data_IF_276536318522
#
_entry.id   IF_276536318522
#
_cell.length_a   1.000
_cell.length_b   1.000
_cell.length_c   1.000
_cell.angle_alpha   90.00
_cell.angle_beta   90.00
_cell.angle_gamma   90.00
#
_symmetry.space_group_name_H-M   'P 1'
#
loop_
_entity.id
_entity.type
_entity.pdbx_description
1 polymer ?
#
# COMPACT_ATOMS: atom_id res chain seq x y z
N UNK A 1 30.01 14.19 -22.57
CA UNK A 1 31.06 14.48 -21.32
C UNK A 1 30.55 13.92 -20.31
N UNK A 2 30.59 12.41 -19.39
CA UNK A 2 30.31 12.28 -18.31
C UNK A 2 31.58 13.04 -17.32
N UNK A 3 30.73 13.98 -16.80
CA UNK A 3 31.06 14.67 -15.58
C UNK A 3 31.10 13.66 -14.56
N UNK A 4 32.37 13.63 -13.49
CA UNK A 4 32.45 12.52 -12.61
C UNK A 4 31.96 13.89 -11.72
N UNK A 5 31.10 13.12 -11.12
CA UNK A 5 29.97 14.16 -9.96
C UNK A 5 30.08 13.36 -8.71
N UNK A 6 31.21 13.64 -8.00
CA UNK A 6 31.10 12.35 -6.51
C UNK A 6 29.49 12.77 -5.93
N UNK A 7 29.18 11.50 -5.63
CA UNK A 7 28.29 11.25 -4.69
C UNK A 7 27.89 10.78 -3.68
N UNK A 8 29.66 11.13 -2.98
CA UNK A 8 30.00 10.49 -1.68
C UNK A 8 29.24 11.57 -0.57
N UNK A 9 28.48 10.19 0.80
CA UNK A 9 27.89 10.82 1.85
C UNK A 9 26.22 10.96 0.95
N UNK A 10 25.98 11.52 -0.10
CA UNK A 10 24.56 10.91 -0.84
C UNK A 10 23.46 10.20 -0.31
N UNK A 11 22.36 9.90 0.09
CA UNK A 11 21.02 9.16 -0.05
C UNK A 11 20.78 8.46 -1.46
N UNK A 12 21.00 7.34 -1.54
CA UNK A 12 20.12 6.51 -2.65
C UNK A 12 18.99 6.93 -2.68
N UNK A 13 18.89 7.45 -4.29
CA UNK A 13 17.32 7.89 -4.64
C UNK A 13 16.04 6.65 -4.47
N UNK A 14 14.89 6.99 -4.14
CA UNK A 14 14.19 6.15 -4.30
C UNK A 14 13.70 5.19 -2.81
N UNK A 15 14.97 5.55 -2.13
CA UNK A 15 15.03 4.64 -1.16
C UNK A 15 14.06 5.82 -0.18
N UNK A 16 13.64 5.38 0.88
CA UNK A 16 12.60 5.72 1.90
C UNK A 16 13.91 5.46 3.39
N UNK A 17 14.05 6.29 3.85
CA UNK A 17 14.63 6.26 5.20
C UNK A 17 13.81 5.92 6.63
N UNK A 18 12.79 5.84 6.16
CA UNK A 18 12.06 5.66 7.23
C UNK A 18 10.66 5.05 6.01
N UNK A 19 10.33 3.61 6.38
CA UNK A 19 9.29 3.00 5.93
C UNK A 19 8.49 1.99 7.31
N UNK A 20 7.41 2.07 7.47
CA UNK A 20 6.62 1.40 8.70
C UNK A 20 5.44 0.92 7.99
N UNK A 21 4.76 0.00 8.60
CA UNK A 21 3.76 -0.99 8.20
C UNK A 21 3.11 -1.43 9.03
N UNK A 22 1.56 -0.89 9.80
CA UNK A 22 0.78 -1.46 10.62
C UNK A 22 0.05 -2.48 10.18
N UNK A 23 -0.06 -3.50 10.82
CA UNK A 23 -1.14 -4.43 10.20
C UNK A 23 -2.08 -4.72 11.13
N UNK A 24 -3.74 -4.68 11.35
CA UNK A 24 -4.46 -5.23 12.49
C UNK A 24 -5.65 -6.03 12.01
N UNK A 25 -5.63 -7.06 12.52
CA UNK A 25 -7.14 -8.23 12.16
C UNK A 25 -7.80 -8.45 13.39
N UNK A 26 -8.72 -8.48 13.19
CA UNK A 26 -9.59 -8.96 14.38
C UNK A 26 -10.66 -9.83 13.36
N UNK A 27 -10.99 -10.98 14.10
CA UNK A 27 -11.80 -11.63 13.97
C UNK A 27 -12.87 -12.61 14.63
N UNK A 28 -13.73 -12.73 14.45
CA UNK A 28 -15.17 -13.20 15.13
C UNK A 28 -16.17 -13.96 14.94
N UNK A 29 -16.46 -14.82 15.62
CA UNK A 29 -17.59 -15.78 14.81
C UNK A 29 -18.40 -15.54 15.68
N UNK A 30 -19.81 -15.47 14.60
CA UNK A 30 -20.75 -14.66 14.28
C UNK A 30 -22.18 -15.96 15.22
N UNK A 31 -21.56 -17.02 14.27
CA UNK A 31 -22.52 -17.92 14.69
C UNK A 31 -21.97 -19.05 14.08
N UNK A 32 -22.58 -20.59 14.97
CA UNK A 32 -21.67 -21.91 14.31
C UNK A 32 -21.50 -21.93 12.76
N UNK A 33 -21.81 -21.13 11.95
CA UNK A 33 -21.69 -21.00 10.73
C UNK A 33 -20.93 -19.88 9.55
N UNK A 34 -20.84 -18.94 10.99
CA UNK A 34 -20.72 -17.45 10.01
C UNK A 34 -19.76 -16.96 10.73
N UNK A 35 -18.39 -16.19 10.36
CA UNK A 35 -17.35 -15.81 10.58
C UNK A 35 -17.11 -14.61 10.29
N UNK A 36 -17.01 -13.52 11.00
CA UNK A 36 -16.52 -12.33 10.37
C UNK A 36 -15.27 -11.61 10.43
N UNK A 37 -14.71 -11.09 10.13
CA UNK A 37 -13.08 -10.34 9.80
C UNK A 37 -13.21 -8.84 9.91
N UNK A 38 -12.15 -8.37 10.24
CA UNK A 38 -11.63 -6.51 9.72
C UNK A 38 -10.25 -6.69 9.55
N UNK A 39 -9.87 -6.38 8.78
CA UNK A 39 -8.31 -6.01 8.66
C UNK A 39 -7.89 -4.47 8.18
N UNK A 40 -7.36 -3.82 8.71
CA UNK A 40 -6.52 -2.71 8.92
C UNK A 40 -5.27 -2.53 8.62
N UNK A 41 -4.65 -2.00 7.98
CA UNK A 41 -3.37 -1.59 7.15
C UNK A 41 -3.10 0.24 7.13
N UNK A 42 -1.87 0.46 7.88
CA UNK A 42 -1.61 1.59 7.56
C UNK A 42 -0.27 1.71 7.28
N UNK A 43 0.33 2.30 5.87
CA UNK A 43 1.39 2.41 5.42
C UNK A 43 2.00 3.64 5.94
N UNK A 44 3.07 3.93 6.33
CA UNK A 44 3.99 5.42 6.63
C UNK A 44 5.08 5.18 5.79
N UNK A 45 5.29 6.15 5.11
CA UNK A 45 6.87 6.33 4.34
C UNK A 45 7.63 7.90 4.44
N UNK A 46 8.66 7.86 4.86
CA UNK A 46 9.43 9.12 4.30
C UNK A 46 9.57 9.68 2.79
N UNK A 47 9.67 10.76 3.09
CA UNK A 47 10.16 11.46 1.90
C UNK A 47 11.17 10.92 1.22
N UNK A 48 11.75 10.73 -0.34
CA UNK A 48 12.47 10.35 -1.05
C UNK A 48 13.31 11.40 -1.59
N UNK A 49 14.57 11.03 -2.24
CA UNK A 49 15.27 11.89 -3.25
C UNK A 49 15.02 11.12 -4.13
N UNK A 50 14.70 11.96 -5.70
CA UNK A 50 14.56 11.25 -6.65
C UNK A 50 16.04 11.60 -7.59
N UNK A 51 16.98 11.93 -7.08
CA UNK A 51 17.82 12.40 -8.12
C UNK A 51 19.48 11.86 -7.34
N UNK A 52 20.41 11.37 -8.31
CA UNK A 52 21.86 10.91 -7.25
C UNK A 52 22.89 12.53 -6.59
N UNK A 53 22.42 13.45 -6.88
CA UNK A 53 22.93 14.31 -6.54
C UNK A 53 22.03 15.11 -5.59
N UNK A 54 21.13 14.52 -5.21
CA UNK A 54 19.54 14.96 -3.60
C UNK A 54 19.28 15.95 -3.79
N UNK A 55 18.91 16.75 -5.34
CA UNK A 55 18.59 17.82 -5.55
C UNK A 55 16.96 18.10 -4.96
N UNK A 56 16.02 16.79 -5.90
CA UNK A 56 15.10 16.36 -5.58
C UNK A 56 14.16 15.65 -4.58
N UNK A 57 13.37 16.00 -3.82
CA UNK A 57 12.90 15.06 -2.76
C UNK A 57 11.61 15.29 -2.07
N UNK A 58 10.79 14.39 -2.45
CA UNK A 58 9.42 14.12 -2.65
C UNK A 58 9.21 14.40 -0.55
N UNK A 59 7.76 14.61 -0.58
CA UNK A 59 7.15 14.62 0.94
C UNK A 59 7.10 13.35 1.50
N UNK A 60 6.97 12.91 2.26
CA UNK A 60 6.45 11.45 3.38
C UNK A 60 4.68 11.35 3.07
N UNK A 61 4.37 10.42 3.36
CA UNK A 61 3.33 10.21 3.16
C UNK A 61 2.60 8.70 3.93
N UNK A 62 0.99 8.74 4.25
CA UNK A 62 0.68 8.07 5.12
C UNK A 62 -0.90 7.35 4.25
N UNK A 63 -0.69 5.87 4.16
CA UNK A 63 -2.33 5.39 3.52
C UNK A 63 -2.43 4.37 4.20
N UNK A 64 -4.01 4.61 4.52
CA UNK A 64 -4.65 3.94 5.44
C UNK A 64 -5.67 3.03 4.22
N UNK A 65 -5.33 1.94 4.37
CA UNK A 65 -6.42 0.82 4.18
C UNK A 65 -7.52 0.07 5.10
N UNK A 66 -8.63 -0.32 4.56
CA UNK A 66 -9.16 -1.52 5.20
C UNK A 66 -9.94 -2.48 4.17
N UNK A 67 -10.14 -3.44 5.23
CA UNK A 67 -10.80 -4.38 4.65
C UNK A 67 -11.78 -5.58 5.29
N UNK A 68 -13.16 -5.70 5.19
CA UNK A 68 -13.76 -6.65 5.52
C UNK A 68 -14.69 -7.94 5.44
N UNK A 69 -14.75 -8.94 5.49
CA UNK A 69 -15.89 -9.98 5.28
C UNK A 69 -16.36 -10.98 5.93
N UNK A 70 -17.09 -11.96 5.48
CA UNK A 70 -17.55 -12.69 5.73
C UNK A 70 -17.21 -14.23 5.20
N UNK A 71 -17.06 -15.39 6.20
CA UNK A 71 -16.64 -16.70 6.04
C UNK A 71 -18.15 -17.86 6.33
N UNK A 72 -18.48 -18.14 5.11
CA UNK A 72 -19.45 -18.97 5.27
C UNK A 72 -19.42 -20.26 5.06
N UNK A 73 -19.83 -21.02 6.49
CA UNK A 73 -19.65 -22.39 6.08
C UNK A 73 -20.82 -23.27 5.82
N UNK A 74 -21.65 -24.09 5.03
CA UNK A 74 -21.89 -25.01 4.90
C UNK A 74 -22.41 -26.19 4.35
N UNK A 75 -22.70 -27.42 4.91
CA UNK A 75 -22.23 -28.29 4.27
C UNK A 75 -20.61 -28.96 4.35
N UNK A 76 -20.64 -29.02 2.77
CA UNK A 76 -19.06 -29.12 2.37
C UNK A 76 -18.58 -28.34 1.31
N UNK A 77 -19.59 -27.12 1.69
CA UNK A 77 -19.65 -25.50 1.05
C UNK A 77 -18.55 -24.53 1.80
N UNK A 78 -17.80 -23.57 1.64
CA UNK A 78 -17.33 -22.43 2.01
C UNK A 78 -17.11 -21.10 1.03
N UNK A 79 -18.01 -20.28 1.41
CA UNK A 79 -18.20 -19.17 0.83
C UNK A 79 -17.78 -17.84 1.46
N UNK A 80 -16.67 -17.21 1.18
CA UNK A 80 -15.43 -15.95 1.35
C UNK A 80 -16.07 -14.88 0.86
N UNK A 81 -16.79 -13.55 1.18
CA UNK A 81 -17.31 -12.84 0.92
C UNK A 81 -16.50 -11.79 1.28
N UNK A 82 -15.61 -10.89 0.58
CA UNK A 82 -15.38 -9.41 1.49
C UNK A 82 -15.20 -8.19 0.41
N UNK A 83 -14.90 -7.10 0.56
CA UNK A 83 -14.54 -6.05 0.20
C UNK A 83 -13.85 -4.84 1.16
N UNK A 84 -13.33 -4.01 0.70
CA UNK A 84 -12.60 -2.91 1.57
C UNK A 84 -12.55 -1.56 0.72
N UNK A 85 -11.84 -0.62 1.08
CA UNK A 85 -11.28 0.64 0.75
C UNK A 85 -9.64 1.12 0.47
N UNK A 86 -9.26 0.80 -0.35
CA UNK A 86 -7.71 1.57 -0.58
C UNK A 86 -7.41 3.03 -0.53
N UNK A 87 -6.60 3.61 0.28
CA UNK A 87 -6.51 5.12 0.76
C UNK A 87 -7.46 5.78 1.36
N UNK A 88 -7.93 5.34 2.16
CA UNK A 88 -9.37 5.90 3.03
C UNK A 88 -9.55 7.26 2.65
N UNK A 89 -8.06 7.93 3.27
CA UNK A 89 -8.43 9.09 3.30
C UNK A 89 -8.37 10.17 2.11
N UNK A 90 -7.68 9.70 1.02
CA UNK A 90 -7.96 9.83 -0.60
C UNK A 90 -6.75 10.51 -0.51
N UNK A 91 -5.60 10.63 0.24
CA UNK A 91 -4.10 11.13 0.00
C UNK A 91 -3.54 11.18 -1.23
N UNK A 92 -3.34 12.10 -1.99
CA UNK A 92 -2.32 11.94 -2.73
C UNK A 92 -1.15 12.14 -2.14
N UNK A 93 -0.04 11.02 -2.95
CA UNK A 93 0.96 10.47 -2.53
C UNK A 93 1.90 9.98 -3.92
N UNK A 94 3.07 9.77 -3.68
CA UNK A 94 4.15 9.46 -4.62
C UNK A 94 4.10 7.76 -4.94
N UNK A 95 3.39 6.99 -5.80
CA UNK A 95 3.37 5.84 -6.12
C UNK A 95 4.75 5.15 -6.70
N UNK A 96 5.36 6.51 -7.82
CA UNK A 96 6.61 6.52 -8.78
C UNK A 96 7.95 7.68 -8.55
N UNK A 97 8.44 7.02 -8.59
CA UNK A 97 9.61 7.99 -9.17
C UNK A 97 10.82 7.69 -10.25
N UNK A 98 10.87 8.81 -10.98
CA UNK A 98 11.53 8.39 -11.90
C UNK A 98 12.92 9.22 -12.09
N UNK A 99 13.53 8.01 -11.61
CA UNK A 99 15.39 8.44 -10.70
C UNK A 99 16.36 9.26 -11.90
N UNK A 100 16.48 10.21 -11.95
CA UNK A 100 17.46 10.80 -12.37
C UNK A 100 16.88 11.59 -13.83
N UNK A 101 15.12 11.87 -13.93
CA UNK A 101 14.85 12.22 -15.16
C UNK A 101 15.47 13.45 -15.93
N UNK A 102 15.69 13.32 -16.97
CA UNK A 102 16.29 14.18 -17.59
C UNK A 102 15.17 15.46 -17.96
N UNK A 103 14.01 15.81 -18.05
CA UNK A 103 13.07 16.62 -18.29
C UNK A 103 12.18 17.42 -17.30
N UNK A 104 12.63 16.82 -15.73
CA UNK A 104 12.64 17.39 -14.07
C UNK A 104 11.33 16.41 -13.63
N UNK A 105 10.16 15.85 -14.59
CA UNK A 105 8.94 15.02 -14.02
C UNK A 105 9.78 13.96 -13.38
N UNK A 106 10.23 13.89 -12.22
CA UNK A 106 10.55 13.26 -11.02
C UNK A 106 9.64 12.32 -10.43
N UNK A 107 8.43 12.25 -10.30
CA UNK A 107 7.37 11.86 -9.45
C UNK A 107 6.04 11.79 -9.93
N UNK A 108 5.62 10.43 -9.97
CA UNK A 108 4.37 10.12 -10.30
C UNK A 108 3.36 9.55 -9.12
N UNK A 109 1.85 10.67 -9.44
CA UNK A 109 0.82 9.94 -8.60
C UNK A 109 0.50 8.45 -7.89
N UNK A 110 0.12 7.78 -6.85
CA UNK A 110 -0.19 6.90 -6.29
C UNK A 110 -1.43 7.00 -6.97
N UNK A 111 -2.16 5.44 -6.45
CA UNK A 111 -3.86 5.18 -6.78
C UNK A 111 -4.50 6.28 -5.64
N UNK A 112 -5.48 6.75 -6.20
CA UNK A 112 -6.13 7.93 -5.46
C UNK A 112 -7.08 6.44 -4.64
N UNK A 113 -7.92 7.26 -3.57
CA UNK A 113 -8.95 6.37 -3.24
C UNK A 113 -9.64 5.24 -4.05
N UNK A 114 -9.60 4.13 -3.79
CA UNK A 114 -10.23 2.93 -4.38
C UNK A 114 -10.97 1.73 -3.77
N UNK A 115 -11.83 1.31 -4.31
CA UNK A 115 -12.50 0.15 -3.53
C UNK A 115 -12.47 -0.93 -3.70
N UNK A 116 -12.73 -2.21 -3.55
CA UNK A 116 -12.66 -3.10 -4.00
C UNK A 116 -13.59 -4.10 -3.63
N UNK A 117 -13.99 -5.26 -4.04
CA UNK A 117 -14.82 -6.39 -3.54
C UNK A 117 -14.65 -7.87 -3.88
N UNK A 118 -14.95 -9.19 -3.49
CA UNK A 118 -14.76 -10.39 -4.24
C UNK A 118 -15.27 -11.23 -3.46
N UNK A 119 -15.33 -12.57 -4.16
CA UNK A 119 -16.24 -13.74 -3.55
C UNK A 119 -15.40 -14.50 -3.76
N UNK A 120 -15.11 -15.85 -3.19
CA UNK A 120 -14.61 -17.25 -3.22
C UNK A 120 -15.58 -18.21 -3.03
N UNK A 121 -16.02 -19.30 -3.75
CA UNK A 121 -16.09 -20.17 -3.32
C UNK A 121 -15.66 -22.12 -3.71
N UNK A 122 -15.48 -22.43 -2.06
CA UNK A 122 -14.48 -23.22 -1.88
C UNK A 122 -15.56 -25.05 -1.83
N UNK A 123 -15.49 -26.21 -1.93
CA UNK A 123 -15.32 -27.39 -2.09
C UNK A 123 -14.74 -28.01 -0.66
N UNK A 124 -14.69 -28.78 0.19
CA UNK A 124 -14.42 -29.55 0.88
C UNK A 124 -14.90 -31.14 0.66
N UNK A 125 -13.74 -31.90 0.40
CA UNK A 125 -13.72 -33.36 0.57
C UNK A 125 -13.64 -34.39 1.83
#
# INVERSE_FOLDING_TARGET
LYVDRSVDGRVVPSVPRHNLSLNLSFEQRLSGTVTGFMKGNLRSVSGMYADDLNSAKSEGYDVLSINAGLDLNFGRFNLLLNGGVNNITDQTYIGFININSQTGEFFEAGEPRNYFAGARLGLRF
#
